data_IF_357874325119
#
_entry.id   IF_357874325119
#
_cell.length_a   1.000
_cell.length_b   1.000
_cell.length_c   1.000
_cell.angle_alpha   90.00
_cell.angle_beta   90.00
_cell.angle_gamma   90.00
#
_symmetry.space_group_name_H-M   'P 1'
#
loop_
_entity.id
_entity.type
_entity.pdbx_description
1 polymer ?
#
# COMPACT_ATOMS: atom_id res chain seq x y z
N UNK A 1 -17.24 -27.89 -12.27
CA UNK A 1 -17.93 -26.91 -12.55
C UNK A 1 -19.29 -26.57 -11.98
N UNK A 2 -19.14 -25.62 -11.12
CA UNK A 2 -21.20 -25.51 -10.20
C UNK A 2 -21.22 -24.44 -10.81
N UNK A 3 -22.66 -24.77 -11.18
CA UNK A 3 -23.54 -23.53 -11.56
C UNK A 3 -23.95 -22.83 -10.02
N UNK A 4 -22.94 -21.54 -10.15
CA UNK A 4 -23.75 -20.70 -8.99
C UNK A 4 -23.85 -19.44 -9.91
N UNK A 5 -24.19 -18.70 -11.17
CA UNK A 5 -24.60 -18.21 -11.66
C UNK A 5 -25.93 -17.84 -11.60
N UNK A 6 -26.10 -16.74 -10.75
CA UNK A 6 -27.80 -16.40 -10.48
C UNK A 6 -27.82 -16.66 -8.88
N UNK A 7 -27.18 -16.55 -7.51
CA UNK A 7 -28.04 -16.05 -6.78
C UNK A 7 -27.69 -14.32 -6.87
N UNK A 8 -28.93 -13.89 -6.13
CA UNK A 8 -29.06 -12.58 -6.29
C UNK A 8 -28.42 -12.17 -5.12
N UNK A 9 -27.28 -11.76 -4.74
CA UNK A 9 -26.44 -11.34 -3.53
C UNK A 9 -27.56 -10.38 -2.80
N UNK A 10 -27.55 -10.81 -1.44
CA UNK A 10 -28.21 -9.56 -0.46
C UNK A 10 -27.40 -8.43 -0.32
N UNK A 11 -28.46 -7.47 -0.61
CA UNK A 11 -27.84 -6.19 -0.36
C UNK A 11 -26.53 -5.81 0.55
N UNK A 12 -26.61 -6.55 1.95
CA UNK A 12 -25.42 -6.78 2.66
C UNK A 12 -23.77 -6.78 2.22
N UNK A 13 -24.43 -8.13 1.29
CA UNK A 13 -23.27 -8.56 0.30
C UNK A 13 -22.51 -7.82 -0.39
N UNK A 14 -23.22 -6.81 -0.98
CA UNK A 14 -22.45 -5.99 -2.26
C UNK A 14 -21.58 -4.76 -1.66
N UNK A 15 -20.47 -4.29 -1.88
CA UNK A 15 -19.60 -3.72 -2.04
C UNK A 15 -19.64 -2.52 -2.00
N UNK A 16 -20.00 -1.29 -1.50
CA UNK A 16 -20.36 0.18 -1.31
C UNK A 16 -18.67 1.01 -1.33
N UNK A 17 -18.74 1.84 -2.01
CA UNK A 17 -17.80 2.43 -2.22
C UNK A 17 -17.46 3.82 -0.66
N UNK A 18 -17.30 3.79 0.02
CA UNK A 18 -17.06 4.64 1.05
C UNK A 18 -16.25 6.40 0.75
N UNK A 19 -16.81 7.27 0.46
CA UNK A 19 -16.90 8.32 -0.10
C UNK A 19 -15.52 8.90 1.08
N UNK A 20 -16.78 9.15 2.29
CA UNK A 20 -15.60 9.62 2.74
C UNK A 20 -14.65 9.17 3.67
N UNK A 21 -14.29 8.35 3.49
CA UNK A 21 -12.68 7.64 3.01
C UNK A 21 -11.84 8.22 2.17
N UNK A 22 -12.50 8.78 0.86
CA UNK A 22 -11.76 8.47 0.00
C UNK A 22 -11.44 10.28 0.00
N UNK A 23 -12.53 11.55 0.56
CA UNK A 23 -12.00 12.53 0.77
C UNK A 23 -11.86 13.13 2.46
N UNK A 24 -11.57 11.89 3.19
CA UNK A 24 -11.60 12.22 4.63
C UNK A 24 -9.88 13.13 4.98
N UNK A 25 -9.09 13.28 4.03
CA UNK A 25 -8.13 13.82 4.22
C UNK A 25 -8.26 15.24 3.85
N UNK A 26 -8.25 15.99 4.71
CA UNK A 26 -8.28 17.70 4.45
C UNK A 26 -7.48 17.94 3.37
N UNK A 27 -6.38 17.29 2.55
CA UNK A 27 -5.62 17.30 1.75
C UNK A 27 -6.32 16.99 -0.04
N UNK A 28 -7.57 16.15 0.09
CA UNK A 28 -7.59 15.58 -0.80
C UNK A 28 -9.18 16.39 -1.24
N UNK A 29 -8.76 16.71 -2.90
CA UNK A 29 -10.02 17.60 -3.10
C UNK A 29 -10.37 16.95 -4.57
N UNK A 30 -11.30 16.06 -4.61
CA UNK A 30 -11.99 15.65 -5.60
C UNK A 30 -12.73 16.72 -6.65
N UNK A 31 -13.13 16.49 -7.57
CA UNK A 31 -13.91 17.13 -8.33
C UNK A 31 -15.44 16.66 -8.60
N UNK A 32 -16.48 17.34 -7.65
CA UNK A 32 -17.80 17.04 -7.54
C UNK A 32 -18.82 16.25 -8.50
N UNK A 33 -18.29 16.84 -9.46
CA UNK A 33 -18.46 16.22 -11.38
C UNK A 33 -18.15 14.85 -11.27
N UNK A 34 -16.96 14.33 -10.57
CA UNK A 34 -16.83 12.52 -10.67
C UNK A 34 -17.49 11.88 -9.57
N UNK A 35 -18.42 12.29 -8.71
CA UNK A 35 -19.05 11.28 -7.89
C UNK A 35 -20.12 10.19 -8.75
N UNK A 36 -20.53 10.67 -9.74
CA UNK A 36 -21.42 9.55 -10.76
C UNK A 36 -20.35 8.87 -11.65
N UNK A 37 -19.45 9.20 -11.66
CA UNK A 37 -18.35 8.26 -12.27
C UNK A 37 -18.12 7.10 -10.93
N UNK A 38 -17.78 7.15 -9.83
CA UNK A 38 -17.55 6.42 -8.96
C UNK A 38 -18.58 5.43 -8.20
N UNK A 39 -20.09 6.28 -8.89
CA UNK A 39 -21.57 5.46 -8.68
C UNK A 39 -20.96 4.16 -9.52
N UNK A 40 -20.97 4.12 -10.72
CA UNK A 40 -20.58 3.84 -11.98
C UNK A 40 -19.54 2.80 -11.63
N UNK A 41 -18.47 2.72 -10.89
CA UNK A 41 -17.26 2.15 -10.65
C UNK A 41 -17.65 1.32 -9.67
N UNK A 42 -18.88 1.29 -8.96
CA UNK A 42 -19.18 1.19 -7.92
C UNK A 42 -19.80 -0.16 -8.25
N UNK A 43 -21.03 0.00 -9.52
CA UNK A 43 -21.76 -0.75 -10.01
C UNK A 43 -20.94 -1.69 -10.61
N UNK A 44 -20.21 -1.89 -11.25
CA UNK A 44 -18.93 -2.51 -12.04
C UNK A 44 -18.26 -3.44 -10.86
N UNK A 45 -17.78 -2.41 -9.52
CA UNK A 45 -16.99 -3.31 -9.16
C UNK A 45 -18.04 -4.84 -8.53
N UNK A 46 -19.32 -4.65 -8.20
CA UNK A 46 -20.15 -5.13 -7.48
C UNK A 46 -20.03 -6.59 -8.45
N UNK A 47 -20.77 -5.97 -9.61
CA UNK A 47 -20.95 -7.16 -11.32
C UNK A 47 -19.58 -7.57 -11.42
N UNK A 48 -18.73 -7.37 -11.46
CA UNK A 48 -17.08 -8.50 -12.31
C UNK A 48 -16.80 -8.77 -10.40
N UNK A 49 -16.79 -8.29 -9.67
CA UNK A 49 -16.08 -9.33 -8.77
C UNK A 49 -16.69 -9.93 -7.87
N UNK A 50 -17.28 -9.11 -7.16
CA UNK A 50 -18.80 -9.57 -6.16
C UNK A 50 -19.38 -10.73 -6.22
N UNK A 51 -20.51 -10.23 -7.54
CA UNK A 51 -21.21 -11.31 -8.13
C UNK A 51 -20.27 -12.81 -8.29
N UNK A 52 -18.43 -12.98 -9.06
CA UNK A 52 -17.85 -13.29 -8.82
C UNK A 52 -17.56 -14.42 -7.57
N UNK A 53 -17.73 -13.80 -6.21
CA UNK A 53 -17.83 -14.63 -4.87
C UNK A 53 -16.30 -13.63 -4.41
N UNK A 54 -15.82 -12.73 -5.02
CA UNK A 54 -14.87 -12.23 -4.86
C UNK A 54 -15.07 -11.27 -3.19
N UNK A 55 -14.78 -10.63 -2.30
CA UNK A 55 -15.11 -9.35 -1.34
C UNK A 55 -13.98 -8.54 -1.40
N UNK A 56 -14.52 -7.71 -1.98
CA UNK A 56 -13.31 -6.30 -2.09
C UNK A 56 -13.41 -5.89 -1.11
N UNK A 57 -12.23 -5.17 -0.40
CA UNK A 57 -12.02 -4.33 0.62
C UNK A 57 -11.73 -2.72 0.62
N UNK A 58 -12.00 -1.94 0.96
CA UNK A 58 -11.82 -0.57 0.89
C UNK A 58 -10.85 -0.04 2.07
N UNK A 59 -9.94 0.70 1.85
CA UNK A 59 -9.39 1.39 2.82
C UNK A 59 -8.66 2.80 2.50
N UNK A 60 -9.42 3.61 2.55
CA UNK A 60 -9.36 5.22 2.16
C UNK A 60 -9.52 5.35 0.71
N UNK A 61 -7.82 5.46 -0.10
CA UNK A 61 -7.85 5.56 -1.35
C UNK A 61 -7.87 4.50 -2.19
N UNK A 62 -7.99 3.20 -1.72
CA UNK A 62 -6.98 2.04 -2.08
C UNK A 62 -8.53 1.10 -1.94
N UNK A 63 -8.90 -0.05 -3.06
CA UNK A 63 -9.79 -0.77 -2.89
C UNK A 63 -8.86 -2.50 -3.08
N UNK A 64 -9.15 -2.99 -2.74
CA UNK A 64 -8.37 -4.53 -2.78
C UNK A 64 -9.69 -5.33 -3.28
N UNK A 65 -9.68 -5.82 -4.90
CA UNK A 65 -10.64 -5.93 -5.83
C UNK A 65 -10.43 -7.51 -5.68
N UNK A 66 -9.38 -8.15 -5.42
CA UNK A 66 -9.19 -9.60 -6.06
C UNK A 66 -7.90 -10.11 -5.70
N UNK A 67 -7.67 -11.27 -4.53
CA UNK A 67 -6.38 -12.20 -4.44
C UNK A 67 -6.91 -13.33 -5.29
N UNK A 68 -5.73 -13.83 -5.78
CA UNK A 68 -5.73 -15.09 -6.36
C UNK A 68 -5.45 -16.32 -5.55
N UNK A 69 -4.51 -16.20 -4.29
CA UNK A 69 -4.44 -17.43 -3.39
C UNK A 69 -5.46 -17.05 -2.09
N UNK A 70 -6.70 -17.67 -2.40
CA UNK A 70 -7.91 -17.45 -1.59
C UNK A 70 -7.66 -18.99 -0.89
N UNK A 71 -7.41 -18.36 0.73
CA UNK A 71 -7.69 -19.68 2.00
C UNK A 71 -6.16 -20.00 1.34
N UNK A 72 -5.23 -19.41 1.04
CA UNK A 72 -3.82 -19.91 1.04
C UNK A 72 -3.34 -21.96 0.85
N UNK A 73 -4.38 -21.83 -0.10
CA UNK A 73 -4.29 -23.68 -0.78
C UNK A 73 -3.45 -23.86 -1.39
N UNK A 74 -3.22 -22.31 -2.77
CA UNK A 74 -1.99 -22.58 -3.88
C UNK A 74 -0.92 -21.92 -3.53
N UNK A 75 -0.30 -21.58 -1.91
CA UNK A 75 0.81 -21.07 -1.46
C UNK A 75 1.33 -22.44 -0.61
N UNK A 76 0.16 -23.38 -0.12
CA UNK A 76 0.04 -24.54 0.60
C UNK A 76 0.90 -25.28 -0.36
N UNK A 77 -0.21 -25.54 -1.50
CA UNK A 77 0.56 -26.72 -2.22
C UNK A 77 1.96 -26.32 -3.12
N UNK A 78 2.20 -25.37 -3.21
CA UNK A 78 3.57 -24.63 -3.66
C UNK A 78 4.55 -24.55 -2.83
N UNK A 79 4.50 -24.76 -1.25
CA UNK A 79 5.20 -24.73 -0.67
C UNK A 79 5.54 -26.27 -0.24
N UNK A 80 4.61 -26.99 -0.47
CA UNK A 80 4.52 -28.69 -0.53
C UNK A 80 5.93 -28.95 -1.53
N UNK A 81 5.13 -29.04 -2.48
CA UNK A 81 6.14 -29.16 -3.93
C UNK A 81 7.62 -29.07 -3.24
N UNK A 82 7.76 -27.96 -2.92
CA UNK A 82 9.12 -26.98 -2.63
C UNK A 82 9.57 -27.79 -1.74
N UNK A 83 9.26 -27.96 -0.39
CA UNK A 83 9.68 -28.92 0.93
C UNK A 83 9.69 -30.64 0.04
N UNK A 84 9.30 -30.91 -0.53
CA UNK A 84 8.98 -32.29 -0.77
C UNK A 84 7.69 -33.12 0.18
N UNK A 85 6.88 -32.49 0.59
CA UNK A 85 5.48 -32.87 1.61
C UNK A 85 4.52 -33.24 0.92
N UNK A 86 4.64 -33.82 0.24
CA UNK A 86 3.23 -34.90 -0.67
C UNK A 86 2.06 -35.28 -0.02
N UNK A 87 2.55 -35.90 1.48
CA UNK A 87 1.18 -36.35 2.28
C UNK A 87 0.42 -35.23 2.65
N UNK A 88 0.24 -33.83 2.62
CA UNK A 88 -0.46 -33.00 3.12
C UNK A 88 -0.02 -31.71 2.48
N UNK A 89 -0.34 -31.87 1.49
CA UNK A 89 -0.07 -30.79 0.72
C UNK A 89 -1.08 -29.22 0.99
N UNK A 90 -2.14 -29.52 1.36
CA UNK A 90 -2.83 -27.93 1.62
C UNK A 90 -3.13 -27.68 2.93
N UNK A 91 -1.63 -27.99 3.79
CA UNK A 91 -1.43 -27.70 4.91
C UNK A 91 -0.83 -26.04 4.88
N UNK A 92 -1.88 -25.15 4.58
CA UNK A 92 -2.02 -23.46 4.56
C UNK A 92 -0.99 -22.66 6.26
N UNK A 93 -0.56 -23.58 7.12
CA UNK A 93 0.48 -22.54 7.44
C UNK A 93 1.76 -23.43 7.54
N UNK A 94 2.02 -24.29 6.42
CA UNK A 94 3.43 -24.49 5.96
C UNK A 94 4.29 -23.66 5.60
N UNK A 95 3.78 -22.32 4.86
CA UNK A 95 4.22 -21.33 4.07
C UNK A 95 4.98 -20.34 5.21
N UNK A 96 3.95 -20.08 6.03
CA UNK A 96 4.25 -18.97 7.43
C UNK A 96 5.04 -19.39 8.12
N UNK A 97 4.79 -20.78 8.70
CA UNK A 97 5.50 -21.32 10.10
C UNK A 97 6.92 -22.12 9.57
N UNK A 98 6.41 -22.45 8.27
CA UNK A 98 7.99 -23.86 7.57
C UNK A 98 8.57 -22.82 6.90
N UNK A 99 8.17 -21.88 6.23
CA UNK A 99 9.15 -21.21 5.34
C UNK A 99 9.54 -19.48 5.73
N UNK A 100 8.54 -19.07 6.44
CA UNK A 100 8.77 -17.08 6.28
C UNK A 100 9.95 -17.19 7.60
N UNK A 101 9.00 -18.15 8.80
CA UNK A 101 10.26 -17.79 10.49
C UNK A 101 11.11 -18.70 9.90
N UNK A 102 11.83 -19.88 9.10
CA UNK A 102 12.94 -20.17 8.72
C UNK A 102 13.88 -19.63 7.66
N UNK A 103 13.16 -18.33 7.45
CA UNK A 103 13.98 -17.51 6.55
C UNK A 103 13.97 -17.83 5.19
N UNK A 104 13.36 -19.38 4.75
CA UNK A 104 13.09 -19.52 2.97
C UNK A 104 12.60 -18.38 2.37
N UNK A 105 12.79 -18.84 1.06
CA UNK A 105 12.34 -18.25 -0.46
C UNK A 105 11.14 -18.04 -0.42
N UNK A 106 10.61 -16.99 -0.66
CA UNK A 106 8.98 -16.60 -1.09
C UNK A 106 8.32 -17.44 -2.04
N UNK A 107 8.97 -17.97 -2.70
CA UNK A 107 8.82 -18.55 -4.21
C UNK A 107 7.11 -19.09 -4.18
N UNK A 108 6.75 -20.04 -3.30
CA UNK A 108 5.69 -20.11 -3.30
C UNK A 108 4.13 -19.26 -3.57
N UNK A 109 4.66 -17.90 -3.32
CA UNK A 109 3.57 -17.34 -3.04
C UNK A 109 3.61 -15.53 -4.51
N UNK A 110 5.03 -15.92 -4.94
CA UNK A 110 5.54 -15.08 -6.07
C UNK A 110 4.63 -15.01 -7.20
N UNK A 111 3.91 -16.40 -7.95
CA UNK A 111 2.83 -16.17 -8.55
C UNK A 111 1.59 -15.75 -7.99
N UNK A 112 1.22 -15.62 -6.86
CA UNK A 112 0.51 -14.54 -6.48
C UNK A 112 0.26 -13.38 -6.42
N UNK A 113 -1.05 -12.90 -6.32
CA UNK A 113 -0.98 -11.33 -6.65
C UNK A 113 -2.51 -10.88 -6.33
N UNK A 114 -2.45 -9.68 -5.93
CA UNK A 114 -3.20 -8.73 -4.90
C UNK A 114 -3.74 -7.76 -6.45
N UNK A 115 -4.78 -7.49 -6.82
CA UNK A 115 -5.29 -5.94 -7.64
C UNK A 115 -5.82 -5.22 -6.75
N UNK A 116 -5.38 -3.63 -7.00
CA UNK A 116 -5.62 -2.94 -6.06
C UNK A 116 -6.81 -2.22 -7.41
N UNK A 117 -7.70 -1.38 -7.45
CA UNK A 117 -8.12 -0.19 -7.69
C UNK A 117 -8.04 1.30 -6.37
N UNK A 118 -7.47 2.61 -7.41
CA UNK A 118 -6.57 3.19 -6.59
C UNK A 118 -8.02 4.64 -7.05
N UNK A 119 -8.30 4.98 -6.34
CA UNK A 119 -9.34 6.71 -6.13
C UNK A 119 -8.64 7.73 -5.64
N UNK A 120 -8.74 8.76 -6.38
CA UNK A 120 -8.30 10.10 -5.51
C UNK A 120 -6.90 9.83 -5.40
N UNK A 121 -6.02 8.97 -5.78
CA UNK A 121 -4.61 9.01 -5.54
C UNK A 121 -3.86 10.15 -6.32
N UNK A 122 -3.13 11.08 -6.06
CA UNK A 122 -1.98 11.66 -6.94
C UNK A 122 -0.66 11.05 -8.26
N UNK A 123 -0.75 11.60 -9.17
CA UNK A 123 0.26 11.46 -9.74
C UNK A 123 1.75 11.49 -8.80
N UNK A 124 2.26 12.12 -8.11
CA UNK A 124 3.43 11.19 -7.35
C UNK A 124 3.37 10.06 -6.95
N UNK A 125 2.06 9.68 -6.29
CA UNK A 125 2.11 8.14 -5.24
C UNK A 125 2.07 7.04 -6.74
N UNK A 126 1.04 7.61 -7.45
CA UNK A 126 1.22 6.46 -9.01
C UNK A 126 2.49 6.20 -9.27
N UNK A 127 3.24 7.18 -9.74
CA UNK A 127 4.97 7.17 -10.12
C UNK A 127 5.69 6.48 -9.38
N UNK A 128 5.36 6.31 -8.03
CA UNK A 128 6.07 5.77 -7.46
C UNK A 128 5.56 4.31 -7.14
N UNK A 129 4.30 3.98 -7.33
CA UNK A 129 3.78 2.78 -7.13
C UNK A 129 3.99 1.83 -8.65
N UNK A 130 4.04 2.35 -9.47
CA UNK A 130 4.12 1.71 -10.96
C UNK A 130 5.53 0.89 -10.83
N UNK A 131 6.35 1.40 -10.47
CA UNK A 131 7.85 0.98 -10.55
C UNK A 131 7.53 -1.08 -9.80
N UNK A 132 7.03 -0.92 -9.20
CA UNK A 132 6.54 -2.60 -8.12
C UNK A 132 5.69 -3.60 -8.79
N UNK A 133 4.89 -2.79 -10.04
CA UNK A 133 3.78 -3.86 -10.46
C UNK A 133 4.24 -4.74 -11.21
N UNK A 134 3.35 -5.85 -11.44
CA UNK A 134 4.04 -7.26 -12.53
C UNK A 134 3.14 -6.85 -13.92
N UNK A 135 1.66 -6.44 -13.68
CA UNK A 135 1.24 -5.81 -15.15
C UNK A 135 0.89 -4.40 -15.31
N UNK A 136 2.01 -3.77 -15.64
CA UNK A 136 1.65 -2.68 -16.48
C UNK A 136 0.18 -2.50 -16.93
N UNK A 137 -0.96 -2.05 -16.28
CA UNK A 137 -1.92 -2.02 -16.92
C UNK A 137 -2.12 -0.35 -17.25
N UNK A 138 -1.03 0.34 -18.11
CA UNK A 138 -1.05 1.62 -18.67
C UNK A 138 -2.46 2.37 -18.39
N UNK A 139 -2.50 3.15 -17.37
CA UNK A 139 -3.73 3.79 -17.82
C UNK A 139 -4.01 4.12 -19.16
N UNK A 140 -5.11 3.59 -19.76
CA UNK A 140 -5.42 3.63 -20.80
C UNK A 140 -5.80 5.36 -21.05
N UNK A 141 -4.37 6.09 -21.84
CA UNK A 141 -4.57 7.19 -22.22
C UNK A 141 -4.18 8.06 -20.58
N UNK A 142 -3.90 7.92 -19.81
CA UNK A 142 -3.56 8.92 -18.45
C UNK A 142 -4.07 10.73 -18.52
N UNK A 143 -3.25 11.31 -18.50
CA UNK A 143 -3.47 12.65 -18.87
C UNK A 143 -3.78 13.06 -19.76
N UNK A 144 -3.31 12.07 -20.57
CA UNK A 144 -3.22 12.52 -22.30
C UNK A 144 -4.77 12.20 -22.72
N UNK A 145 -5.37 11.50 -22.24
CA UNK A 145 -6.43 11.56 -22.66
C UNK A 145 -7.70 12.09 -21.70
N UNK A 146 -7.66 12.01 -20.88
CA UNK A 146 -8.50 12.26 -19.45
C UNK A 146 -8.17 13.34 -18.40
N UNK A 147 -9.04 14.63 -17.84
CA UNK A 147 -8.73 15.49 -17.32
C UNK A 147 -8.44 15.03 -16.03
N UNK A 148 -7.65 15.85 -14.82
CA UNK A 148 -7.79 15.31 -13.86
C UNK A 148 -9.07 15.25 -13.09
N UNK A 149 -8.97 14.21 -11.68
CA UNK A 149 -9.91 14.38 -11.04
C UNK A 149 -10.49 15.15 -9.76
N UNK A 150 -9.06 15.98 -9.64
CA UNK A 150 -9.22 16.65 -8.57
C UNK A 150 -7.57 17.05 -8.43
N UNK A 151 -7.37 17.31 -7.17
CA UNK A 151 -5.85 17.77 -6.73
C UNK A 151 -5.61 17.25 -4.98
N UNK A 152 -4.32 17.02 -4.53
CA UNK A 152 -3.80 16.92 -3.75
C UNK A 152 -2.76 17.88 -3.20
N UNK A 153 -3.21 18.15 -1.82
CA UNK A 153 -2.03 19.11 -1.05
C UNK A 153 -0.79 18.55 -0.33
N UNK A 154 0.32 18.64 -1.26
CA UNK A 154 1.27 18.00 0.34
C UNK A 154 1.28 18.34 1.50
N UNK A 155 1.34 17.28 2.46
CA UNK A 155 1.50 17.41 3.65
C UNK A 155 2.46 17.97 4.28
N UNK A 156 3.35 18.27 4.05
CA UNK A 156 4.10 19.35 4.48
C UNK A 156 3.98 20.88 4.05
N UNK A 157 3.13 20.98 3.12
CA UNK A 157 2.63 22.59 2.89
C UNK A 157 2.14 23.40 4.58
N UNK A 158 2.96 24.45 4.17
CA UNK A 158 2.87 25.30 5.94
C UNK A 158 1.26 26.22 5.72
N UNK A 159 0.94 26.48 4.25
CA UNK A 159 0.19 27.54 4.21
C UNK A 159 -0.82 26.69 2.89
N UNK A 160 -1.66 25.33 3.71
CA UNK A 160 -2.10 25.29 2.53
C UNK A 160 -3.36 25.65 1.70
N UNK A 161 -4.14 26.74 2.71
CA UNK A 161 -4.57 28.03 1.52
C UNK A 161 -4.31 28.55 0.40
N UNK A 162 -3.33 29.08 0.32
CA UNK A 162 -2.20 29.41 -0.81
C UNK A 162 -1.95 28.03 -1.44
N UNK A 163 -1.80 27.11 -1.32
CA UNK A 163 -1.65 26.26 -2.33
C UNK A 163 -2.81 25.82 -2.65
N UNK A 164 -4.13 25.56 -2.61
CA UNK A 164 -4.87 25.33 -3.18
C UNK A 164 -5.24 26.54 -3.93
N UNK A 165 -5.44 27.84 -3.42
CA UNK A 165 -5.59 28.75 -4.73
C UNK A 165 -4.78 28.62 -5.71
N UNK A 166 -3.64 28.47 -5.82
CA UNK A 166 -2.52 28.12 -6.87
C UNK A 166 -3.06 27.30 -7.78
N UNK A 167 -3.28 25.71 -6.80
CA UNK A 167 -3.46 24.70 -7.78
C UNK A 167 -4.93 24.84 -8.94
N UNK A 168 -6.15 25.53 -8.11
CA UNK A 168 -7.60 26.12 -8.26
C UNK A 168 -7.04 26.85 -9.54
N UNK A 169 -6.42 27.78 -9.63
CA UNK A 169 -6.13 28.99 -10.60
C UNK A 169 -5.19 28.16 -11.93
N UNK A 170 -4.51 27.13 -11.43
CA UNK A 170 -3.46 27.06 -12.37
C UNK A 170 -4.64 25.74 -13.44
N UNK A 171 -5.36 25.24 -12.48
CA UNK A 171 -6.36 23.71 -13.15
C UNK A 171 -7.59 24.53 -14.03
N UNK A 172 -8.21 25.90 -13.83
CA UNK A 172 -8.86 26.40 -14.09
C UNK A 172 -8.13 27.12 -15.55
N UNK A 173 -7.34 27.51 -15.96
CA UNK A 173 -6.21 28.01 -17.28
C UNK A 173 -6.37 27.03 -18.08
N UNK A 174 -6.05 25.78 -17.36
CA UNK A 174 -5.78 24.43 -18.23
C UNK A 174 -6.95 24.15 -18.74
N UNK A 175 -8.21 24.43 -18.50
CA UNK A 175 -9.58 24.12 -18.70
C UNK A 175 -10.25 25.44 -19.79
N UNK A 176 -9.83 26.49 -19.67
CA UNK A 176 -9.49 27.67 -20.39
C UNK A 176 -9.15 27.48 -22.01
N UNK A 177 -8.07 26.76 -21.87
CA UNK A 177 -7.21 26.45 -23.01
C UNK A 177 -7.79 24.88 -23.66
N UNK A 178 -8.31 24.38 -23.02
CA UNK A 178 -9.52 22.89 -23.59
C UNK A 178 -10.38 23.74 -24.26
N UNK A 179 -11.47 24.72 -23.96
CA UNK A 179 -12.71 25.31 -24.37
C UNK A 179 -12.84 26.22 -25.13
N UNK A 180 -11.35 27.13 -25.33
CA UNK A 180 -11.29 28.11 -26.28
C UNK A 180 -11.62 27.57 -27.64
N UNK A 181 -12.53 28.03 -28.54
CA UNK A 181 -12.66 27.42 -30.23
C UNK A 181 -11.44 27.60 -30.93
N UNK A 182 -10.50 29.00 -31.03
CA UNK A 182 -9.75 29.48 -31.66
C UNK A 182 -8.54 28.73 -31.42
N UNK A 183 -8.09 28.15 -30.54
CA UNK A 183 -6.77 27.32 -29.82
C UNK A 183 -7.30 25.94 -29.36
N UNK A 184 -8.03 25.44 -29.90
CA UNK A 184 -8.64 23.87 -28.94
C UNK A 184 -7.19 22.96 -28.95
N UNK A 185 -6.50 23.28 -27.64
CA UNK A 185 -5.53 22.34 -27.47
C UNK A 185 -5.18 20.90 -27.11
N UNK A 186 -4.73 20.48 -27.43
CA UNK A 186 -5.00 18.73 -27.27
C UNK A 186 -4.60 18.78 -25.95
N UNK A 187 -5.48 17.65 -25.11
CA UNK A 187 -4.68 17.52 -23.98
C UNK A 187 -3.38 16.88 -23.50
N UNK A 188 -3.03 16.31 -24.20
CA UNK A 188 -2.00 15.82 -24.47
C UNK A 188 -0.41 17.36 -24.39
N UNK A 189 -1.07 17.96 -24.91
CA UNK A 189 -0.05 19.18 -24.46
C UNK A 189 -0.26 20.07 -23.19
N UNK A 190 -1.40 19.92 -22.94
CA UNK A 190 -2.05 20.68 -21.65
C UNK A 190 -1.74 20.12 -20.17
N UNK A 191 -1.31 18.57 -20.58
CA UNK A 191 -0.84 17.81 -19.13
C UNK A 191 0.45 18.42 -18.70
N UNK A 192 1.00 18.90 -19.88
CA UNK A 192 2.18 19.65 -19.48
C UNK A 192 2.50 20.72 -18.15
N UNK A 193 0.86 21.56 -18.14
CA UNK A 193 0.75 22.65 -17.62
C UNK A 193 0.08 21.83 -16.20
N UNK A 194 -0.36 20.57 -16.08
CA UNK A 194 -0.76 20.50 -14.95
C UNK A 194 0.11 20.57 -13.73
N UNK A 195 -0.65 21.10 -12.43
CA UNK A 195 0.40 20.65 -11.09
C UNK A 195 0.93 19.02 -11.15
N UNK A 196 1.70 19.07 -10.06
CA UNK A 196 2.05 17.99 -9.71
C UNK A 196 1.14 17.08 -8.91
N UNK A 197 0.67 17.40 -8.05
CA UNK A 197 -0.31 16.91 -7.34
C UNK A 197 -1.70 16.88 -7.97
N UNK A 198 -2.02 16.61 -9.26
CA UNK A 198 -3.34 16.38 -9.95
C UNK A 198 -3.49 14.88 -9.24
N UNK A 199 -4.50 14.67 -9.08
CA UNK A 199 -5.65 13.50 -9.09
C UNK A 199 -5.60 12.80 -10.45
N UNK A 200 -4.98 11.55 -10.27
CA UNK A 200 -5.26 10.90 -11.99
C UNK A 200 -6.57 10.50 -11.66
N UNK A 201 -7.45 10.06 -12.91
CA UNK A 201 -8.72 9.43 -13.16
C UNK A 201 -7.70 8.08 -12.79
N UNK A 202 -8.95 6.99 -11.80
CA UNK A 202 -8.36 5.74 -10.92
C UNK A 202 -8.12 4.90 -11.80
N UNK A 203 -6.85 4.19 -11.12
CA UNK A 203 -6.51 3.29 -12.38
C UNK A 203 -6.19 1.68 -11.54
N UNK A 204 -5.28 0.66 -12.07
CA UNK A 204 -5.59 -0.67 -11.29
C UNK A 204 -3.92 -1.02 -11.71
N UNK A 205 -3.55 -1.64 -10.34
CA UNK A 205 -2.55 -2.61 -10.36
C UNK A 205 -2.50 -3.67 -9.53
N UNK A 206 -1.98 -4.50 -10.42
CA UNK A 206 -1.48 -5.80 -9.98
C UNK A 206 -0.16 -6.33 -9.33
N UNK A 207 0.09 -6.25 -8.28
CA UNK A 207 1.34 -6.62 -7.37
C UNK A 207 1.62 -8.06 -6.91
N UNK A 208 2.47 -8.92 -6.98
CA UNK A 208 2.55 -10.28 -6.63
C UNK A 208 2.36 -9.95 -5.10
N UNK A 209 2.54 -10.79 -4.53
CA UNK A 209 2.59 -11.35 -2.67
C UNK A 209 3.77 -11.07 -2.21
N UNK A 210 4.93 -11.43 -2.97
CA UNK A 210 6.11 -11.45 -2.85
C UNK A 210 6.74 -9.61 -2.75
N UNK A 211 6.34 -9.20 -3.87
CA UNK A 211 6.80 -7.90 -3.69
C UNK A 211 5.67 -6.71 -2.52
N UNK A 212 4.96 -7.16 -2.72
CA UNK A 212 4.27 -6.16 -1.69
C UNK A 212 4.82 -6.16 -0.32
N UNK A 213 5.34 -7.35 0.04
CA UNK A 213 6.31 -7.66 1.28
C UNK A 213 7.68 -7.30 1.24
N UNK A 214 8.25 -7.88 0.44
CA UNK A 214 9.39 -7.49 0.06
C UNK A 214 10.05 -5.88 -0.92
N UNK A 215 9.60 -5.39 -1.46
CA UNK A 215 9.31 -3.85 -1.91
C UNK A 215 9.06 -3.12 -1.52
N UNK A 216 7.55 -3.40 -1.39
CA UNK A 216 6.19 -1.83 -1.27
C UNK A 216 6.77 -1.78 0.22
N UNK A 217 6.05 -2.91 0.91
CA UNK A 217 5.86 -2.58 2.40
C UNK A 217 7.06 -1.97 2.80
N UNK A 218 8.21 -2.81 2.39
CA UNK A 218 9.56 -2.55 2.82
C UNK A 218 9.92 -1.14 3.06
N UNK A 219 9.88 -0.78 1.85
CA UNK A 219 10.68 0.63 0.95
C UNK A 219 9.68 2.00 1.35
N UNK A 220 8.11 1.87 1.45
CA UNK A 220 7.51 2.82 1.18
C UNK A 220 6.60 2.51 2.39
N UNK A 221 6.68 1.87 3.63
CA UNK A 221 5.73 1.84 4.82
C UNK A 221 6.86 1.57 5.85
N UNK A 222 7.68 0.55 5.51
CA UNK A 222 8.50 -0.05 7.34
C UNK A 222 9.54 0.93 7.18
N UNK A 223 10.28 1.41 6.10
CA UNK A 223 11.30 2.21 6.22
C UNK A 223 11.29 3.33 6.02
N UNK A 224 11.90 4.38 6.70
CA UNK A 224 11.58 6.04 6.20
C UNK A 224 12.04 6.21 5.31
N UNK A 225 11.89 7.72 4.96
CA UNK A 225 11.88 7.93 3.10
C UNK A 225 10.89 8.26 2.34
N UNK A 226 9.56 7.40 2.81
CA UNK A 226 8.63 7.32 1.52
C UNK A 226 7.98 8.77 1.75
N UNK A 227 7.19 9.58 0.25
CA UNK A 227 7.15 10.49 0.72
C UNK A 227 5.27 10.58 1.24
N UNK A 228 5.02 11.83 2.36
CA UNK A 228 3.49 11.34 3.04
C UNK A 228 2.74 11.03 2.15
N UNK A 229 2.09 11.03 1.42
CA UNK A 229 1.12 10.65 0.42
C UNK A 229 1.06 9.68 0.09
N UNK A 230 2.62 9.07 -0.53
CA UNK A 230 2.39 7.44 -1.27
C UNK A 230 2.40 6.68 0.59
N UNK A 231 2.89 7.18 1.83
CA UNK A 231 2.93 6.55 2.24
C UNK A 231 1.72 6.14 2.79
N UNK A 232 0.64 6.79 2.65
CA UNK A 232 -0.54 6.57 3.37
C UNK A 232 -1.48 5.65 2.31
N UNK A 233 -1.23 5.85 1.48
CA UNK A 233 -1.46 5.20 -0.18
C UNK A 233 -0.93 3.86 0.44
N UNK A 234 0.05 3.50 0.69
CA UNK A 234 0.88 1.39 0.76
C UNK A 234 0.08 1.11 2.00
N UNK A 235 -0.03 2.17 3.48
CA UNK A 235 -0.15 2.05 4.45
C UNK A 235 -2.04 1.46 4.31
N UNK A 236 -3.15 2.34 3.34
CA UNK A 236 -3.95 1.72 3.43
C UNK A 236 -4.32 0.72 2.42
N UNK A 237 -3.17 -0.01 1.58
CA UNK A 237 -2.93 -1.08 0.76
C UNK A 237 -2.69 -2.25 1.86
N UNK A 238 -1.67 -1.77 2.58
CA UNK A 238 -1.78 -2.89 3.61
C UNK A 238 -2.72 -3.18 4.49
N UNK A 239 -3.24 -2.18 5.48
CA UNK A 239 -4.92 -2.16 5.87
C UNK A 239 -5.78 -3.37 5.33
N UNK A 240 -6.05 -3.01 3.81
CA UNK A 240 -6.68 -3.43 2.93
C UNK A 240 -6.28 -5.01 2.83
N UNK A 241 -5.08 -5.56 2.76
CA UNK A 241 -4.81 -6.64 2.32
C UNK A 241 -5.08 -7.43 3.74
N UNK A 242 -4.01 -6.95 4.69
CA UNK A 242 -4.79 -7.54 6.21
C UNK A 242 -6.52 -8.06 6.03
N UNK A 243 -7.18 -7.38 5.95
CA UNK A 243 -8.14 -7.34 6.28
C UNK A 243 -9.02 -8.59 5.51
N UNK A 244 -8.49 -8.90 4.46
CA UNK A 244 -8.22 -9.92 3.23
C UNK A 244 -7.73 -11.09 4.21
N UNK A 245 -6.67 -11.21 4.47
CA UNK A 245 -6.39 -12.54 5.56
C UNK A 245 -5.27 -11.84 6.84
N UNK A 246 -6.04 -11.53 7.99
CA UNK A 246 -5.34 -10.77 8.74
C UNK A 246 -4.20 -11.84 9.12
N UNK A 247 -4.15 -13.15 9.36
CA UNK A 247 -3.33 -14.14 9.79
C UNK A 247 -1.70 -14.17 8.75
N UNK A 248 -2.16 -13.96 7.37
CA UNK A 248 -1.25 -14.07 6.72
C UNK A 248 -0.53 -12.54 7.30
N UNK A 249 -0.71 -11.72 6.60
CA UNK A 249 -0.31 -10.20 6.56
C UNK A 249 0.20 -9.54 8.18
N UNK A 250 -0.47 -10.52 8.68
CA UNK A 250 -0.12 -9.61 10.42
C UNK A 250 1.62 -10.69 11.01
N UNK A 251 1.36 -11.86 10.27
CA UNK A 251 2.26 -13.03 10.40
C UNK A 251 3.62 -12.44 9.20
N UNK A 252 3.53 -11.77 8.03
CA UNK A 252 4.28 -11.48 7.31
C UNK A 252 5.06 -10.20 7.86
N UNK A 253 4.12 -9.28 8.18
CA UNK A 253 4.75 -7.78 9.45
C UNK A 253 5.57 -7.98 10.80
N UNK A 254 5.23 -9.02 10.99
CA UNK A 254 5.86 -9.60 12.55
C UNK A 254 7.72 -9.96 11.66
N UNK A 255 8.07 -10.54 10.53
CA UNK A 255 9.58 -10.89 10.03
C UNK A 255 9.29 -9.97 8.75
N UNK A 256 8.99 -8.76 8.66
CA UNK A 256 9.47 -7.65 7.67
C UNK A 256 9.43 -6.18 8.11
N UNK A 257 8.14 -6.37 9.38
CA UNK A 257 7.70 -4.94 9.59
C UNK A 257 9.00 -4.04 9.82
N UNK A 258 8.54 -2.76 10.97
CA UNK A 258 9.79 -1.96 11.08
C UNK A 258 10.55 -2.10 12.30
N UNK A 259 10.21 -3.00 12.88
CA UNK A 259 11.39 -3.35 13.82
C UNK A 259 12.48 -3.98 13.42
N UNK A 260 12.21 -5.22 12.49
CA UNK A 260 13.18 -5.71 12.06
C UNK A 260 14.32 -4.72 11.24
N UNK A 261 13.74 -3.67 10.46
CA UNK A 261 14.78 -2.51 10.36
C UNK A 261 15.62 -1.89 10.93
N UNK A 262 14.94 -1.85 12.57
CA UNK A 262 15.31 -1.94 13.89
C UNK A 262 16.43 -2.75 14.26
N UNK A 263 16.00 -4.29 13.99
CA UNK A 263 17.04 -5.07 14.62
C UNK A 263 17.92 -5.27 13.71
N UNK A 264 17.97 -5.61 12.18
CA UNK A 264 19.22 -5.84 11.54
C UNK A 264 20.07 -4.52 11.65
N UNK A 265 19.40 -3.09 11.50
CA UNK A 265 20.72 -2.13 12.38
C UNK A 265 21.03 -2.00 13.95
N UNK A 266 20.45 -2.65 14.91
CA UNK A 266 20.83 -2.80 16.29
C UNK A 266 22.20 -4.34 16.05
N UNK A 267 21.66 -5.27 14.94
CA UNK A 267 22.94 -6.01 14.86
C UNK A 267 24.30 -5.93 14.34
N UNK A 268 24.13 -5.00 12.90
CA UNK A 268 25.26 -4.28 12.66
C UNK A 268 26.06 -3.39 13.43
N UNK A 269 25.26 -2.98 14.19
CA UNK A 269 26.32 -1.62 15.23
C UNK A 269 26.78 -2.48 16.34
N UNK A 270 25.83 -3.75 16.77
CA UNK A 270 26.61 -4.87 17.65
C UNK A 270 28.14 -5.31 16.87
N UNK A 271 27.80 -4.90 15.84
CA UNK A 271 29.21 -6.45 15.23
C UNK A 271 30.28 -5.12 14.69
N UNK A 272 29.97 -3.77 14.20
CA UNK A 272 30.70 -3.10 14.29
C UNK A 272 31.17 -2.77 15.63
N UNK A 273 30.82 -2.00 16.53
CA UNK A 273 31.11 -1.30 17.63
C UNK A 273 31.75 -2.20 19.03
N UNK A 274 31.25 -3.72 18.86
CA UNK A 274 31.07 -5.04 19.77
C UNK A 274 31.67 -4.32 21.18
N UNK A 275 30.11 -3.32 21.92
CA UNK A 275 29.84 -3.07 23.44
C UNK A 275 29.72 -4.30 24.38
N UNK A 276 30.80 -3.93 25.35
CA UNK A 276 30.58 -4.66 26.65
C UNK A 276 28.90 -4.68 26.91
N UNK A 277 28.51 -5.66 27.64
CA UNK A 277 27.24 -5.13 28.79
C UNK A 277 27.17 -3.74 29.72
N UNK A 278 28.73 -3.57 30.40
CA UNK A 278 28.38 -2.30 30.87
C UNK A 278 28.29 -1.01 30.24
N UNK A 279 29.05 -1.07 29.26
CA UNK A 279 28.62 0.16 28.02
C UNK A 279 26.97 0.16 27.67
N UNK A 280 26.62 -0.80 27.44
CA UNK A 280 24.76 -0.78 27.12
C UNK A 280 24.49 -0.24 28.70
N UNK A 281 24.60 -0.98 29.89
CA UNK A 281 23.57 -0.25 30.64
C UNK A 281 24.19 1.05 31.12
N UNK A 282 23.33 2.14 31.19
CA UNK A 282 23.79 3.42 31.98
C UNK A 282 23.90 3.07 33.59
N UNK A 283 24.92 3.65 34.03
CA UNK A 283 25.34 3.73 34.84
C UNK A 283 24.26 4.16 36.30
N UNK A 284 23.09 5.31 35.68
CA UNK A 284 22.53 5.66 36.40
C UNK A 284 21.12 4.63 36.79
N UNK A 285 20.77 3.36 35.86
CA UNK A 285 20.03 2.15 36.24
C UNK A 285 20.42 1.25 36.57
N UNK A 286 21.47 1.36 36.89
CA UNK A 286 22.47 0.24 37.79
C UNK A 286 22.03 0.01 39.30
N UNK A 287 21.65 0.92 39.54
CA UNK A 287 21.27 1.37 40.95
C UNK A 287 19.90 1.10 41.72
N UNK A 288 19.18 0.46 40.85
CA UNK A 288 18.09 -0.17 41.24
C UNK A 288 17.39 -1.39 41.11
N UNK A 289 17.80 -2.02 39.66
CA UNK A 289 17.53 -3.22 38.98
C UNK A 289 18.26 -4.05 39.41
N UNK A 290 18.83 -5.65 39.68
CA UNK A 290 19.33 -6.33 39.49
C UNK A 290 20.24 -6.45 37.72
N UNK A 291 21.14 -6.24 37.88
CA UNK A 291 21.73 -6.67 36.26
C UNK A 291 21.35 -7.89 35.95
N UNK A 292 21.08 -9.44 36.84
CA UNK A 292 20.57 -10.54 35.92
C UNK A 292 19.31 -10.54 35.58
N UNK A 293 18.46 -9.60 35.59
CA UNK A 293 17.30 -9.28 35.48
C UNK A 293 16.66 -8.59 34.86
N UNK A 294 17.91 -7.69 33.88
CA UNK A 294 17.65 -6.62 32.42
C UNK A 294 17.09 -7.64 31.24
N UNK A 295 15.69 -7.11 31.07
CA UNK A 295 15.70 -7.57 29.38
C UNK A 295 17.16 -6.89 28.38
N UNK A 296 18.17 -7.85 28.01
CA UNK A 296 18.91 -7.49 27.32
C UNK A 296 18.80 -6.91 25.65
N UNK A 297 17.22 -7.99 25.43
CA UNK A 297 16.59 -7.60 24.23
C UNK A 297 16.16 -5.80 23.85
N UNK A 298 15.33 -5.64 24.65
CA UNK A 298 14.92 -4.57 24.71
C UNK A 298 16.18 -3.12 25.32
N UNK A 299 17.17 -3.67 26.11
CA UNK A 299 18.50 -2.56 26.19
C UNK A 299 18.89 -2.46 25.01
N UNK A 300 19.54 -3.30 24.01
CA UNK A 300 20.12 -2.87 23.04
C UNK A 300 19.43 -2.71 21.89
N UNK A 301 17.75 -3.17 21.50
CA UNK A 301 16.92 -2.20 20.90
C UNK A 301 16.66 -0.77 21.17
N UNK A 302 16.60 0.12 22.64
CA UNK A 302 16.63 1.21 22.59
C UNK A 302 18.28 1.80 22.27
N UNK A 303 19.48 1.39 22.63
CA UNK A 303 20.57 1.89 22.79
C UNK A 303 20.71 2.12 20.97
N UNK A 304 20.34 1.09 20.47
CA UNK A 304 21.12 0.53 19.11
C UNK A 304 20.24 0.68 17.71
N UNK A 305 19.05 0.10 18.43
CA UNK A 305 17.94 -0.33 17.68
C UNK A 305 17.14 1.09 16.34
N UNK A 306 17.47 1.83 17.97
CA UNK A 306 16.46 3.62 17.09
C UNK A 306 17.14 3.70 15.87
N UNK A 307 15.89 4.25 15.29
CA UNK A 307 16.23 5.00 13.44
C UNK A 307 16.96 6.32 13.74
N UNK A 308 17.16 6.85 12.10
CA UNK A 308 18.29 7.83 12.46
C UNK A 308 17.17 8.87 12.36
N UNK A 309 17.22 9.93 13.05
CA UNK A 309 16.24 11.16 12.23
C UNK A 309 16.37 11.17 10.72
N UNK A 310 15.02 11.13 10.19
CA UNK A 310 14.80 11.47 8.86
C UNK A 310 15.28 12.56 8.87
N UNK A 311 15.10 12.93 6.92
CA UNK A 311 15.18 14.71 6.26
C UNK A 311 13.99 15.26 6.69
N UNK A 312 12.92 14.18 7.21
CA UNK A 312 11.48 15.01 7.67
C UNK A 312 11.38 15.13 8.80
N UNK A 313 12.35 14.69 9.78
CA UNK A 313 11.56 15.02 11.42
C UNK A 313 12.63 15.49 11.98
#
# INVERSE_FOLDING_TARGET
MNNNANKALAPDELFSINMSEITGNDNVFLNPKRQEDIVSIQFFINRIYTMQGFKPVQKGRVIALRQTDRGRLSSAFASALYLGKYSDMDNTERFLKGMVQAGHSYEPIRGESISFLYIGVSKPAYDHLITYTLRNRRIAGGLRANKPWGYVIPKEARNKEAYKAMMESQLAQCEELTCQADTKEQLQAIRSLYPTGVILPPFMFDFSEEALVKNVFQQRLWEPGAQGETKEIVQNMFEAVRELDPEKWDFLREYHGEHMTAHKRAMRKLREQRPSLGELVNKEKAQGEDILTLDVYKLIMEKMGKAPKSMWD
#
